data_IF_126162675207
#
_entry.id   IF_126162675207
#
_cell.length_a   1.000
_cell.length_b   1.000
_cell.length_c   1.000
_cell.angle_alpha   90.00
_cell.angle_beta   90.00
_cell.angle_gamma   90.00
#
_symmetry.space_group_name_H-M   'P 1'
#
loop_
_entity.id
_entity.type
_entity.pdbx_description
1 polymer ?
#
# COMPACT_ATOMS: atom_id res chain seq x y z
N UNK A 1 27.85 44.75 3.48
CA UNK A 1 27.26 43.87 2.47
C UNK A 1 26.97 42.79 2.15
N UNK A 2 26.73 41.59 3.18
CA UNK A 2 26.68 40.15 2.78
C UNK A 2 25.85 39.89 1.83
N UNK A 3 26.94 38.66 0.36
CA UNK A 3 26.22 38.09 -0.39
C UNK A 3 25.91 36.99 0.27
N UNK A 4 24.48 36.73 0.39
CA UNK A 4 23.58 35.73 0.37
C UNK A 4 23.87 35.02 -0.96
N UNK A 5 25.09 33.45 -0.77
CA UNK A 5 24.74 32.70 -1.51
C UNK A 5 23.62 32.08 -1.39
N UNK A 6 23.10 32.14 -2.70
CA UNK A 6 22.00 31.43 -3.13
C UNK A 6 22.02 30.11 -3.86
N UNK A 7 22.22 28.86 -3.14
CA UNK A 7 22.19 27.78 -2.97
C UNK A 7 21.25 26.98 -4.00
N UNK A 8 21.57 27.14 -5.72
CA UNK A 8 20.71 26.29 -6.45
C UNK A 8 20.91 24.93 -6.03
N UNK A 9 19.18 24.59 -6.16
CA UNK A 9 19.13 23.06 -6.20
C UNK A 9 20.59 22.78 -7.02
N UNK A 10 21.20 21.67 -7.58
CA UNK A 10 21.57 20.66 -8.49
C UNK A 10 20.77 20.74 -9.31
N UNK A 11 20.66 20.53 -10.88
CA UNK A 11 19.73 19.76 -11.57
C UNK A 11 19.57 18.25 -10.89
N UNK A 12 18.24 17.82 -10.54
CA UNK A 12 17.97 16.20 -11.12
C UNK A 12 18.83 15.56 -11.70
N UNK A 13 19.41 14.72 -11.71
CA UNK A 13 20.31 14.20 -12.75
C UNK A 13 19.24 13.19 -13.51
N UNK A 14 18.89 13.79 -14.70
CA UNK A 14 18.05 12.60 -15.47
C UNK A 14 19.15 11.67 -15.90
N UNK A 15 19.02 10.48 -15.00
CA UNK A 15 19.77 9.34 -15.56
C UNK A 15 18.74 8.58 -16.53
N UNK A 16 19.17 7.96 -17.84
CA UNK A 16 19.11 7.55 -18.87
C UNK A 16 18.05 6.01 -17.74
N UNK A 17 17.05 5.86 -18.48
CA UNK A 17 16.78 4.55 -17.84
C UNK A 17 17.53 3.39 -17.35
N UNK A 18 17.18 2.84 -16.33
CA UNK A 18 17.96 2.01 -16.46
C UNK A 18 17.94 0.73 -16.23
N UNK A 19 19.11 0.00 -17.71
CA UNK A 19 18.47 -0.51 -18.96
C UNK A 19 19.00 -2.11 -18.50
N UNK A 20 19.86 -2.35 -17.34
CA UNK A 20 20.06 -3.01 -16.62
C UNK A 20 18.98 -4.26 -16.04
N UNK A 21 18.85 -5.09 -16.32
CA UNK A 21 18.09 -6.54 -15.76
C UNK A 21 18.69 -5.99 -14.18
N UNK A 22 19.86 -6.44 -14.08
CA UNK A 22 20.53 -6.79 -12.73
C UNK A 22 20.55 -6.02 -11.56
N UNK A 23 20.70 -4.52 -12.30
CA UNK A 23 20.42 -2.74 -11.40
C UNK A 23 18.79 -3.06 -10.63
N UNK A 24 17.90 -3.98 -11.17
CA UNK A 24 16.79 -4.39 -10.16
C UNK A 24 16.89 -5.44 -9.35
N UNK A 25 17.37 -6.74 -9.39
CA UNK A 25 17.97 -7.51 -8.45
C UNK A 25 17.25 -7.39 -7.22
N UNK A 26 16.60 -7.97 -6.36
CA UNK A 26 16.01 -9.17 -6.28
C UNK A 26 14.41 -8.79 -7.28
N UNK A 27 14.44 -7.63 -7.83
CA UNK A 27 13.10 -7.40 -8.86
C UNK A 27 12.65 -7.76 -10.03
N UNK A 28 11.96 -8.31 -11.04
CA UNK A 28 11.83 -8.60 -11.96
C UNK A 28 11.08 -8.02 -12.83
N UNK A 29 11.32 -6.96 -13.40
CA UNK A 29 10.73 -5.94 -14.34
C UNK A 29 9.69 -6.67 -15.66
N UNK A 30 8.71 -6.18 -15.64
CA UNK A 30 7.69 -6.81 -17.21
C UNK A 30 8.81 -6.45 -18.29
N UNK A 31 8.45 -6.71 -19.41
CA UNK A 31 8.73 -5.92 -20.35
C UNK A 31 8.26 -5.05 -20.91
N UNK A 32 9.16 -3.98 -21.42
CA UNK A 32 8.88 -2.74 -21.29
C UNK A 32 8.07 -2.65 -22.69
N UNK A 33 8.15 -3.07 -23.45
CA UNK A 33 7.64 -3.52 -25.54
C UNK A 33 5.97 -3.62 -25.06
N UNK A 34 5.61 -4.51 -23.96
CA UNK A 34 4.51 -4.89 -23.39
C UNK A 34 3.25 -3.87 -22.65
N UNK A 35 4.45 -3.04 -21.72
CA UNK A 35 3.88 -2.22 -20.89
C UNK A 35 4.67 -0.84 -20.77
N UNK A 36 4.70 -0.32 -21.94
CA UNK A 36 5.28 0.95 -22.61
C UNK A 36 5.19 2.61 -21.47
N UNK A 37 3.41 2.46 -20.75
CA UNK A 37 2.88 3.80 -20.10
C UNK A 37 3.83 3.03 -18.51
N UNK A 38 3.49 1.89 -18.13
CA UNK A 38 3.62 1.65 -16.95
C UNK A 38 4.75 0.72 -16.71
N UNK A 39 6.57 1.33 -15.64
CA UNK A 39 6.78 0.07 -15.14
C UNK A 39 6.14 -0.87 -13.77
N UNK A 40 5.78 -2.02 -14.50
CA UNK A 40 5.74 -3.04 -13.51
C UNK A 40 6.88 -3.86 -12.74
N UNK A 41 6.94 -4.19 -11.69
CA UNK A 41 8.00 -4.93 -11.20
C UNK A 41 7.14 -6.40 -10.17
N UNK A 42 7.49 -7.38 -10.34
CA UNK A 42 7.70 -8.23 -9.21
C UNK A 42 8.61 -8.73 -8.69
N UNK A 43 8.42 -9.33 -7.21
CA UNK A 43 9.13 -9.90 -6.41
C UNK A 43 8.97 -11.20 -5.87
N UNK A 44 9.32 -12.41 -6.30
CA UNK A 44 8.88 -13.49 -6.13
C UNK A 44 9.08 -13.77 -4.70
N UNK A 45 7.97 -14.70 -3.93
CA UNK A 45 7.97 -14.77 -2.60
C UNK A 45 7.65 -16.42 -2.43
N UNK A 46 8.28 -17.51 -1.47
CA UNK A 46 8.67 -18.91 -1.69
C UNK A 46 7.13 -18.84 -1.16
N UNK A 47 6.26 -18.40 -0.16
CA UNK A 47 4.88 -18.76 0.13
C UNK A 47 4.15 -17.29 0.96
N UNK A 48 2.92 -17.85 1.16
CA UNK A 48 2.32 -16.73 1.77
C UNK A 48 1.57 -17.36 3.38
N UNK A 49 2.13 -17.26 4.24
CA UNK A 49 2.70 -16.08 4.96
C UNK A 49 3.80 -16.37 4.39
N UNK A 50 4.68 -15.41 4.37
CA UNK A 50 6.08 -14.99 3.51
C UNK A 50 6.92 -15.29 4.94
N UNK A 51 8.69 -16.34 4.16
CA UNK A 51 9.28 -16.77 4.96
C UNK A 51 9.94 -15.10 6.16
N UNK A 52 10.47 -15.86 7.32
CA UNK A 52 10.87 -14.05 8.22
C UNK A 52 12.06 -13.86 7.05
N UNK A 53 13.16 -14.00 6.82
CA UNK A 53 14.07 -13.39 5.78
C UNK A 53 13.65 -13.08 4.57
N UNK A 54 12.97 -13.14 4.06
CA UNK A 54 11.90 -12.49 2.45
C UNK A 54 11.35 -11.36 3.36
N UNK A 55 10.66 -11.58 4.42
CA UNK A 55 10.06 -10.43 5.10
C UNK A 55 10.43 -9.21 5.62
N UNK A 56 11.55 -9.62 5.91
CA UNK A 56 12.82 -8.48 6.88
C UNK A 56 13.39 -8.22 5.74
N UNK A 57 13.89 -8.59 4.34
CA UNK A 57 14.33 -8.17 3.38
C UNK A 57 13.10 -6.66 2.78
N UNK A 58 12.17 -7.34 2.96
CA UNK A 58 10.90 -6.64 1.98
C UNK A 58 10.31 -5.49 2.81
N UNK A 59 10.74 -5.61 4.16
CA UNK A 59 9.88 -4.25 5.29
C UNK A 59 11.05 -3.44 4.61
N UNK A 60 12.61 -3.75 5.27
CA UNK A 60 13.73 -3.06 4.96
C UNK A 60 13.51 -2.41 3.61
N UNK A 61 14.07 -2.73 2.28
CA UNK A 61 13.09 -1.92 1.04
C UNK A 61 12.15 -1.11 1.38
N UNK A 62 11.27 -1.39 2.09
CA UNK A 62 9.82 -0.71 1.38
C UNK A 62 10.27 0.53 2.58
N UNK A 63 11.07 0.17 3.85
CA UNK A 63 10.93 1.66 4.61
C UNK A 63 11.91 2.46 3.80
N UNK A 64 12.83 2.14 3.37
CA UNK A 64 13.89 2.48 2.02
C UNK A 64 13.46 3.87 1.30
N UNK A 65 12.26 2.78 0.49
CA UNK A 65 11.86 3.13 -0.36
C UNK A 65 10.77 4.18 -0.72
N UNK A 66 9.65 3.93 0.38
CA UNK A 66 9.12 5.14 1.04
C UNK A 66 9.67 6.27 1.83
N UNK A 67 10.91 6.58 1.98
CA UNK A 67 12.01 7.33 2.64
C UNK A 67 11.82 8.31 1.19
N UNK A 68 12.46 7.61 0.47
CA UNK A 68 12.92 8.25 -1.21
C UNK A 68 12.15 8.75 -1.68
N UNK A 69 10.94 8.02 -1.65
CA UNK A 69 9.38 8.77 -2.32
C UNK A 69 9.04 10.20 -1.69
N UNK A 70 9.09 9.90 -0.26
CA UNK A 70 9.11 11.26 0.49
C UNK A 70 9.83 12.21 0.51
N UNK A 71 10.90 12.11 0.49
CA UNK A 71 11.92 12.86 -0.14
C UNK A 71 12.22 13.64 -1.36
N UNK A 72 12.40 12.92 -1.84
CA UNK A 72 12.43 13.25 -3.69
C UNK A 72 11.36 13.67 -4.17
N UNK A 73 10.05 13.36 -4.02
CA UNK A 73 8.78 13.29 -4.37
C UNK A 73 7.75 13.74 -3.82
N UNK A 74 7.64 14.08 -2.70
CA UNK A 74 6.71 14.21 -1.21
C UNK A 74 5.50 13.32 -1.49
N UNK A 75 5.76 12.19 -2.00
CA UNK A 75 4.66 11.16 -2.08
C UNK A 75 4.53 10.66 -0.07
N UNK A 76 3.41 9.95 0.23
CA UNK A 76 3.05 9.28 1.55
C UNK A 76 2.42 8.08 1.04
N UNK A 77 3.11 6.88 2.11
CA UNK A 77 2.57 5.89 1.61
C UNK A 77 1.69 5.40 2.96
N UNK A 78 0.73 4.85 1.91
CA UNK A 78 -0.82 4.46 2.87
C UNK A 78 -1.23 3.10 2.92
N UNK A 79 -1.09 2.36 3.90
CA UNK A 79 -1.07 1.20 4.27
C UNK A 79 -2.58 0.96 3.99
N UNK A 80 -2.78 -0.25 3.55
CA UNK A 80 -4.23 -0.75 3.54
C UNK A 80 -3.92 -2.65 3.70
N UNK A 81 -4.78 -3.12 4.41
CA UNK A 81 -5.43 -4.96 4.71
C UNK A 81 -6.27 -5.19 4.86
N UNK A 82 -6.30 -6.12 3.90
CA UNK A 82 -7.95 -6.93 3.75
C UNK A 82 -8.49 -7.46 5.17
N UNK A 83 -9.53 -7.53 5.24
CA UNK A 83 -10.09 -7.53 6.32
C UNK A 83 -10.02 -9.35 6.26
N UNK A 84 -10.42 -10.02 5.36
CA UNK A 84 -10.58 -11.88 5.36
C UNK A 84 -9.12 -12.09 6.23
N UNK A 85 -8.19 -11.60 5.96
CA UNK A 85 -6.47 -12.00 5.93
C UNK A 85 -6.69 -12.14 7.80
N UNK A 86 -6.97 -11.41 8.65
CA UNK A 86 -7.29 -11.58 9.65
C UNK A 86 -7.30 -12.62 10.65
N UNK A 87 -8.05 -13.63 9.99
CA UNK A 87 -8.78 -14.88 9.91
C UNK A 87 -7.91 -15.92 9.18
N UNK A 88 -6.94 -16.17 8.86
CA UNK A 88 -5.96 -17.07 10.02
C UNK A 88 -5.32 -16.29 10.43
N UNK A 89 -5.06 -16.58 11.78
CA UNK A 89 -3.87 -16.17 13.05
C UNK A 89 -2.99 -14.99 13.16
N UNK A 90 -4.03 -13.64 12.58
CA UNK A 90 -4.01 -12.45 12.82
C UNK A 90 -4.92 -12.09 14.01
N UNK A 91 -5.99 -12.62 14.47
CA UNK A 91 -6.77 -11.93 15.14
C UNK A 91 -6.23 -11.24 16.57
N UNK A 92 -5.48 -12.07 17.34
CA UNK A 92 -5.24 -11.24 18.30
C UNK A 92 -4.01 -9.85 18.23
N UNK A 93 -3.50 -10.38 17.48
CA UNK A 93 -2.24 -9.54 17.35
C UNK A 93 -3.29 -8.05 16.12
N UNK A 94 -4.46 -8.20 15.39
CA UNK A 94 -5.07 -6.99 14.86
C UNK A 94 -5.72 -6.46 16.29
N UNK A 95 -6.36 -7.30 17.52
CA UNK A 95 -7.24 -6.55 17.96
C UNK A 95 -6.05 -5.71 18.83
N UNK A 96 -5.27 -6.19 19.62
CA UNK A 96 -4.79 -5.38 20.09
C UNK A 96 -3.71 -4.10 19.95
N UNK A 97 -3.47 -4.10 18.38
CA UNK A 97 -3.35 -3.29 17.60
C UNK A 97 -4.39 -2.13 17.58
N UNK A 98 -5.22 -2.89 17.14
CA UNK A 98 -7.03 -2.39 16.95
C UNK A 98 -7.42 -1.21 17.90
N UNK A 99 -6.73 -1.24 18.85
CA UNK A 99 -7.10 -0.85 20.64
C UNK A 99 -6.06 0.59 20.61
N UNK A 100 -4.85 0.54 19.71
CA UNK A 100 -4.13 1.94 19.58
C UNK A 100 -3.97 2.62 18.54
N UNK A 101 -4.75 2.16 17.38
CA UNK A 101 -5.16 2.84 15.68
C UNK A 101 -6.49 3.06 15.79
N UNK A 102 -6.14 4.43 14.77
CA UNK A 102 -7.42 4.53 14.03
C UNK A 102 -7.54 4.21 12.85
N UNK A 103 -8.74 3.79 12.40
CA UNK A 103 -8.93 2.71 11.17
C UNK A 103 -9.82 2.95 10.29
N UNK A 104 -10.19 2.96 8.93
CA UNK A 104 -11.08 3.55 8.10
C UNK A 104 -11.47 2.60 7.58
N UNK A 105 -12.51 2.09 7.45
CA UNK A 105 -13.11 0.70 7.03
C UNK A 105 -13.63 0.94 5.18
N UNK A 106 -13.09 0.47 4.19
CA UNK A 106 -13.27 0.47 2.93
C UNK A 106 -13.62 -0.83 2.22
N UNK A 107 -13.92 -0.50 0.72
CA UNK A 107 -13.67 -1.85 -0.41
C UNK A 107 -12.76 -1.79 -0.80
N UNK A 108 -12.31 -3.47 -0.90
CA UNK A 108 -11.24 -3.54 -1.86
C UNK A 108 -11.93 -4.64 -2.94
N UNK A 109 -11.55 -4.04 -4.26
CA UNK A 109 -12.20 -4.42 -5.44
C UNK A 109 -11.55 -4.57 -7.04
N UNK A 110 -11.58 -5.69 -7.72
CA UNK A 110 -10.67 -5.70 -8.55
C UNK A 110 -11.87 -4.80 -10.00
N UNK A 111 -11.79 -4.31 -10.89
CA UNK A 111 -12.54 -3.34 -11.74
C UNK A 111 -13.32 -4.24 -12.05
N UNK A 112 -14.80 -4.06 -11.96
CA UNK A 112 -15.86 -4.84 -12.51
C UNK A 112 -16.26 -6.24 -11.92
N UNK A 113 -15.61 -6.60 -11.13
CA UNK A 113 -15.77 -7.71 -10.09
C UNK A 113 -16.73 -7.52 -9.51
N UNK A 114 -18.08 -8.31 -9.68
CA UNK A 114 -19.80 -8.45 -8.52
C UNK A 114 -19.19 -8.91 -7.14
N UNK A 115 -19.75 -7.96 -6.35
CA UNK A 115 -19.90 -7.75 -5.23
C UNK A 115 -20.07 -9.03 -4.52
N UNK A 116 -19.54 -9.83 -3.90
CA UNK A 116 -20.57 -11.15 -3.11
C UNK A 116 -21.85 -11.01 -2.68
N UNK A 117 -22.77 -11.83 -3.08
CA UNK A 117 -24.62 -11.04 -2.68
C UNK A 117 -24.64 -11.83 -1.09
N UNK A 118 -25.52 -12.04 -0.22
CA UNK A 118 -25.95 -12.58 1.14
C UNK A 118 -26.66 -13.55 0.42
N UNK A 119 -26.14 -15.09 0.36
CA UNK A 119 -27.62 -15.95 -0.03
C UNK A 119 -28.88 -16.02 0.57
N UNK A 120 -29.64 -15.74 0.07
CA UNK A 120 -30.84 -16.33 -0.09
C UNK A 120 -31.82 -17.46 1.39
N UNK A 121 -32.77 -17.28 2.29
CA UNK A 121 -32.83 -17.97 3.30
C UNK A 121 -32.98 -19.26 2.93
N UNK A 122 -33.69 -19.45 1.57
CA UNK A 122 -33.50 -21.08 1.07
C UNK A 122 -32.39 -21.60 0.00
N UNK A 123 -31.68 -20.71 -0.03
CA UNK A 123 -30.04 -20.84 -0.34
C UNK A 123 -29.40 -21.51 0.94
N UNK A 124 -29.32 -21.11 1.67
CA UNK A 124 -28.64 -20.92 3.06
C UNK A 124 -29.45 -22.26 3.62
N UNK A 125 -30.52 -22.69 3.51
CA UNK A 125 -31.21 -24.04 4.18
C UNK A 125 -30.84 -25.21 2.99
N UNK A 126 -30.84 -25.04 1.69
CA UNK A 126 -30.08 -25.79 1.06
C UNK A 126 -28.74 -25.94 1.14
N UNK A 127 -27.95 -25.33 1.34
CA UNK A 127 -26.49 -25.51 1.76
C UNK A 127 -26.23 -26.63 2.66
N UNK A 128 -27.26 -26.29 3.80
CA UNK A 128 -27.30 -27.18 5.30
C UNK A 128 -27.91 -28.90 4.98
N UNK A 129 -28.53 -28.57 3.95
CA UNK A 129 -29.78 -29.69 3.58
C UNK A 129 -28.41 -30.69 2.82
N UNK A 130 -27.38 -30.06 2.26
CA UNK A 130 -26.43 -30.36 1.50
C UNK A 130 -25.14 -31.03 2.29
N UNK A 131 -25.46 -30.48 3.38
CA UNK A 131 -23.77 -30.69 4.54
C UNK A 131 -22.39 -30.01 4.04
N UNK A 132 -23.27 -29.13 3.10
CA UNK A 132 -21.61 -28.10 2.69
C UNK A 132 -21.13 -27.07 4.35
N UNK A 133 -20.45 -26.79 4.24
CA UNK A 133 -19.68 -25.80 5.82
C UNK A 133 -20.18 -24.32 5.16
N UNK A 134 -20.46 -23.76 5.82
CA UNK A 134 -20.85 -22.32 5.83
C UNK A 134 -19.82 -21.62 6.59
N UNK A 135 -18.93 -20.85 5.13
CA UNK A 135 -18.00 -19.71 5.41
C UNK A 135 -18.51 -18.23 5.41
N UNK A 136 -18.80 -17.55 6.23
CA UNK A 136 -19.76 -16.24 6.18
C UNK A 136 -18.73 -15.17 5.73
N UNK A 137 -17.67 -15.43 5.45
CA UNK A 137 -16.19 -14.46 4.42
C UNK A 137 -16.58 -14.80 3.07
N UNK A 138 -16.81 -15.60 3.03
CA UNK A 138 -17.26 -15.82 1.31
C UNK A 138 -18.47 -14.88 0.73
N UNK A 139 -19.32 -14.89 1.93
CA UNK A 139 -20.21 -13.71 1.48
C UNK A 139 -19.56 -11.88 2.02
N UNK A 140 -18.69 -12.14 2.26
CA UNK A 140 -17.79 -10.28 2.82
C UNK A 140 -17.52 -10.07 1.18
N UNK A 141 -17.98 -9.03 0.84
CA UNK A 141 -16.28 -8.05 0.08
C UNK A 141 -15.47 -8.30 0.66
N UNK A 142 -14.27 -7.61 -0.10
CA UNK A 142 -12.64 -7.63 0.54
C UNK A 142 -12.42 -6.46 1.00
N UNK A 143 -13.19 -6.05 1.99
CA UNK A 143 -13.17 -5.50 2.98
C UNK A 143 -11.87 -4.72 2.94
N UNK A 144 -11.52 -3.56 3.39
CA UNK A 144 -9.94 -3.34 3.34
C UNK A 144 -10.14 -2.59 4.82
N UNK A 145 -9.38 -2.41 5.59
CA UNK A 145 -8.73 -1.84 6.89
C UNK A 145 -7.87 -0.31 6.02
N UNK A 146 -7.93 0.85 5.65
CA UNK A 146 -6.58 1.57 6.53
C UNK A 146 -6.71 2.20 7.40
N UNK A 147 -5.27 2.16 7.71
CA UNK A 147 -4.56 2.19 8.64
C UNK A 147 -4.47 4.02 9.03
N UNK A 148 -5.20 4.37 9.10
CA UNK A 148 -4.89 6.46 9.47
C UNK A 148 -4.40 6.85 10.32
N UNK A 149 -4.02 5.77 11.29
CA UNK A 149 -3.10 6.12 12.30
C UNK A 149 -1.86 6.21 11.51
N UNK A 150 -0.54 7.22 11.22
CA UNK A 150 0.24 6.86 10.70
C UNK A 150 1.58 5.95 11.51
N UNK A 151 1.59 4.86 11.38
CA UNK A 151 2.68 3.96 11.46
C UNK A 151 3.34 2.71 10.77
N UNK A 152 3.60 3.45 9.81
CA UNK A 152 3.91 2.49 8.56
C UNK A 152 5.50 1.26 9.33
N UNK A 153 5.66 1.63 9.95
CA UNK A 153 6.77 0.58 10.13
C UNK A 153 6.23 -0.60 11.18
N UNK A 154 5.61 0.00 12.30
CA UNK A 154 4.82 -1.01 12.72
C UNK A 154 3.62 -1.54 12.51
N UNK A 155 2.82 -1.23 11.03
CA UNK A 155 2.16 -1.75 10.35
C UNK A 155 2.58 -2.81 9.52
N UNK A 156 3.66 -2.67 9.25
CA UNK A 156 4.27 -3.44 7.84
C UNK A 156 5.02 -4.73 8.84
N UNK A 157 5.87 -4.40 9.85
CA UNK A 157 6.17 -5.38 11.21
C UNK A 157 4.69 -6.46 11.41
N UNK A 158 3.79 -5.90 11.78
CA UNK A 158 2.48 -6.32 12.41
C UNK A 158 1.89 -7.09 11.21
N UNK A 159 1.46 -6.95 9.93
CA UNK A 159 0.59 -7.61 8.92
C UNK A 159 1.73 -7.78 7.45
N UNK A 160 2.78 -6.94 7.45
CA UNK A 160 3.14 -7.46 5.78
C UNK A 160 3.73 -9.26 5.82
N UNK A 161 3.51 -9.81 4.88
CA UNK A 161 4.45 -10.94 5.09
C UNK A 161 2.79 -11.82 4.41
N UNK A 162 1.68 -11.24 5.25
CA UNK A 162 0.57 -12.12 4.95
C UNK A 162 -0.54 -12.03 2.95
N UNK A 163 -0.09 -12.05 2.98
CA UNK A 163 -0.62 -11.90 1.48
C UNK A 163 -1.92 -10.89 1.03
N UNK A 164 -1.98 -9.55 2.18
CA UNK A 164 -2.89 -8.90 2.15
C UNK A 164 -2.94 -7.32 2.31
N UNK A 165 -1.45 -6.98 2.08
CA UNK A 165 -1.24 -5.50 2.47
C UNK A 165 -1.12 -5.41 1.11
N UNK A 166 -1.81 -3.73 1.10
CA UNK A 166 -1.22 -3.08 0.04
C UNK A 166 -1.07 -1.33 0.55
N UNK A 167 0.05 -1.23 -0.24
CA UNK A 167 0.25 0.25 -0.51
C UNK A 167 0.37 1.06 -1.50
N UNK A 168 -0.32 2.65 -1.22
CA UNK A 168 -0.59 2.83 -2.47
C UNK A 168 0.51 4.17 -1.68
N UNK A 169 1.44 4.94 -2.66
CA UNK A 169 1.51 6.14 -2.44
C UNK A 169 1.28 7.67 -2.91
N UNK A 170 0.36 8.28 -2.23
CA UNK A 170 -0.62 9.40 -2.59
C UNK A 170 0.32 10.84 -2.81
N UNK A 171 0.10 11.58 -3.54
CA UNK A 171 0.72 12.79 -3.48
C UNK A 171 0.03 13.56 -2.31
N UNK A 172 0.74 14.52 -1.94
CA UNK A 172 0.25 15.56 -1.14
C UNK A 172 -0.89 16.48 -1.28
N UNK A 173 -2.08 16.33 -0.58
CA UNK A 173 -3.54 17.01 -0.82
C UNK A 173 -3.06 18.43 -0.60
N UNK A 174 -3.48 19.00 -1.29
CA UNK A 174 -3.39 20.49 -0.63
C UNK A 174 -4.33 20.88 0.02
N UNK A 175 -5.95 20.67 -0.24
CA UNK A 175 -6.47 21.15 0.76
C UNK A 175 -6.78 20.38 2.35
N UNK A 176 -6.05 19.52 2.53
CA UNK A 176 -5.39 18.64 3.80
C UNK A 176 -3.74 19.17 4.08
N UNK A 177 -4.28 20.24 5.28
CA UNK A 177 -2.86 20.51 6.02
C UNK A 177 -3.48 20.63 7.37
N UNK A 178 -2.68 19.17 7.49
CA UNK A 178 -2.17 19.39 9.17
C UNK A 178 -1.65 20.25 9.54
N UNK A 179 -2.58 20.94 11.17
CA UNK A 179 -2.08 22.38 11.31
C UNK A 179 -0.99 22.00 12.42
N UNK A 180 0.16 22.55 12.68
CA UNK A 180 0.85 22.57 13.68
C UNK A 180 0.57 22.46 14.85
N UNK A 181 0.31 21.38 15.64
CA UNK A 181 -0.14 22.10 17.58
C UNK A 181 0.79 22.53 17.68
N UNK A 182 0.29 23.45 18.74
CA UNK A 182 0.91 24.52 19.85
C UNK A 182 1.82 23.43 20.86
N UNK A 183 1.93 22.58 21.11
CA UNK A 183 1.91 21.70 22.04
C UNK A 183 3.87 21.55 21.84
N UNK A 184 4.68 22.25 22.90
CA UNK A 184 5.70 21.91 22.75
C UNK A 184 6.28 20.40 23.46
N UNK A 185 7.29 20.03 23.13
CA UNK A 185 7.53 18.34 24.10
C UNK A 185 7.91 18.67 25.66
N UNK A 186 7.96 19.70 26.49
CA UNK A 186 7.67 19.82 27.77
C UNK A 186 6.49 19.68 27.71
N UNK A 187 5.94 20.62 26.94
CA UNK A 187 4.40 20.37 27.54
C UNK A 187 3.82 18.86 27.27
N UNK A 188 3.88 18.20 26.22
CA UNK A 188 3.89 16.77 25.98
C UNK A 188 3.99 15.62 27.03
N UNK A 189 5.54 16.27 27.96
CA UNK A 189 6.05 15.53 28.31
C UNK A 189 5.40 15.50 29.93
N UNK A 190 4.47 16.54 30.27
CA UNK A 190 4.34 17.00 31.32
C UNK A 190 2.65 16.67 32.07
N UNK A 191 1.98 16.51 30.73
CA UNK A 191 0.88 16.35 30.89
C UNK A 191 0.51 14.30 31.01
N UNK A 192 -0.29 14.26 32.08
CA UNK A 192 -0.31 12.56 32.19
C UNK A 192 -1.00 12.02 30.51
N UNK A 193 -2.24 12.52 30.47
CA UNK A 193 -2.62 12.45 28.82
C UNK A 193 -1.70 12.18 27.87
N UNK A 194 -1.41 13.14 27.46
CA UNK A 194 -0.43 13.10 26.13
C UNK A 194 0.59 11.78 26.36
N UNK A 195 1.08 11.62 27.26
CA UNK A 195 1.91 10.33 27.77
C UNK A 195 1.31 8.96 27.05
N UNK A 196 0.18 8.94 27.37
CA UNK A 196 -1.22 7.47 27.34
C UNK A 196 -1.48 7.88 25.91
N UNK A 197 -1.80 9.38 25.27
CA UNK A 197 -2.81 9.11 23.64
C UNK A 197 -1.42 10.14 22.80
N UNK A 198 -1.56 9.46 21.75
CA UNK A 198 -0.49 9.68 20.79
C UNK A 198 -1.72 10.98 19.79
N UNK A 199 -2.00 12.14 20.37
CA UNK A 199 -2.38 13.16 19.72
C UNK A 199 -1.78 13.78 18.42
N UNK A 200 -0.50 13.68 18.05
CA UNK A 200 -0.09 13.93 16.65
C UNK A 200 -1.25 12.51 15.72
N UNK A 201 -0.74 11.31 16.04
CA UNK A 201 -1.45 10.62 15.31
C UNK A 201 -2.82 10.69 15.17
N UNK A 202 -3.90 10.83 16.25
CA UNK A 202 -5.28 11.36 16.19
C UNK A 202 -5.40 12.37 15.17
N UNK A 203 -4.48 13.42 15.42
CA UNK A 203 -4.89 14.58 14.04
C UNK A 203 -4.52 14.50 12.92
N UNK A 204 -3.55 13.46 12.50
CA UNK A 204 -2.76 13.18 11.49
C UNK A 204 -4.31 12.35 10.81
N UNK A 205 -4.89 11.45 11.57
CA UNK A 205 -5.82 10.72 11.25
C UNK A 205 -7.13 11.28 10.78
N UNK A 206 -7.59 11.97 11.86
CA UNK A 206 -8.72 13.07 11.23
C UNK A 206 -8.82 13.92 10.37
N UNK A 207 -7.61 14.48 9.85
CA UNK A 207 -7.07 14.98 8.56
C UNK A 207 -7.25 14.35 7.50
N UNK A 208 -6.77 12.51 7.54
CA UNK A 208 -6.54 12.38 6.44
C UNK A 208 -8.06 11.67 5.91
N UNK A 209 -9.40 11.62 7.17
CA UNK A 209 -10.54 11.31 6.57
C UNK A 209 -11.09 12.66 5.86
N UNK A 210 -10.50 13.50 5.64
CA UNK A 210 -10.84 14.84 4.50
C UNK A 210 -10.06 15.15 3.09
N UNK A 211 -9.31 13.38 2.94
CA UNK A 211 -8.88 13.46 1.58
C UNK A 211 -9.22 13.47 0.54
N UNK A 212 -8.87 14.19 -0.74
CA UNK A 212 -9.91 13.84 -2.25
C UNK A 212 -9.39 12.50 -2.18
N UNK A 213 -8.64 12.05 -2.09
CA UNK A 213 -8.55 10.14 -2.34
C UNK A 213 -9.32 9.23 -2.07
N UNK A 214 -10.28 9.84 -0.82
CA UNK A 214 -11.87 9.11 -0.89
C UNK A 214 -13.06 9.19 -1.57
N UNK A 215 -13.25 10.48 -2.18
CA UNK A 215 -14.34 10.68 -3.25
C UNK A 215 -13.51 9.73 -4.27
N UNK A 216 -12.34 10.36 -4.65
CA UNK A 216 -11.62 10.34 -6.31
C UNK A 216 -11.90 8.29 -6.28
N UNK A 217 -11.07 7.62 -5.12
CA UNK A 217 -11.13 6.26 -5.17
C UNK A 217 -12.56 5.71 -5.53
N UNK A 218 -13.85 6.27 -4.94
CA UNK A 218 -15.06 5.78 -5.33
C UNK A 218 -15.68 5.89 -6.18
N UNK A 219 -15.38 7.03 -6.97
CA UNK A 219 -15.88 7.60 -8.09
C UNK A 219 -15.12 6.55 -9.38
N UNK A 220 -13.92 6.54 -9.35
CA UNK A 220 -12.87 5.44 -10.30
C UNK A 220 -13.40 4.21 -10.09
N UNK A 221 -13.43 3.62 -8.94
CA UNK A 221 -13.43 1.96 -8.74
C UNK A 221 -14.71 1.61 -8.69
N UNK A 222 -16.01 2.67 -8.13
CA UNK A 222 -17.41 2.35 -7.46
C UNK A 222 -18.12 2.22 -8.32
N UNK A 223 -17.57 1.95 -9.31
CA UNK A 223 -18.86 1.99 -10.72
C UNK A 223 -19.66 0.52 -10.88
N UNK A 224 -20.45 0.64 -11.08
CA UNK A 224 -22.18 -0.78 -10.94
C UNK A 224 -22.49 -0.94 -9.09
N UNK A 225 -21.43 0.01 -7.94
CA UNK A 225 -22.04 -0.16 -7.25
C UNK A 225 -23.05 0.71 -6.54
N UNK A 226 -23.45 1.87 -7.40
CA UNK A 226 -23.91 3.48 -6.94
C UNK A 226 -25.30 2.78 -6.42
N UNK A 227 -25.77 1.79 -7.21
CA UNK A 227 -27.63 1.79 -6.42
C UNK A 227 -27.93 0.59 -5.07
N UNK A 228 -26.32 -0.18 -4.69
CA UNK A 228 -26.25 -0.88 -3.48
C UNK A 228 -26.77 -0.22 -2.37
N UNK A 229 -27.56 -0.39 -1.72
CA UNK A 229 -27.77 0.46 -0.11
C UNK A 229 -26.78 0.33 0.92
N UNK A 230 -25.58 -0.58 0.56
CA UNK A 230 -24.04 0.08 1.18
C UNK A 230 -23.03 1.04 0.57
N UNK A 231 -23.38 1.14 -0.56
CA UNK A 231 -22.61 1.91 -1.16
C UNK A 231 -22.13 3.66 -0.68
N UNK A 232 -23.55 4.28 0.06
CA UNK A 232 -23.00 5.66 0.82
C UNK A 232 -22.14 5.36 2.31
N UNK A 233 -22.53 4.02 2.85
CA UNK A 233 -20.99 4.16 4.20
C UNK A 233 -19.97 3.05 3.75
N UNK A 234 -19.84 3.03 2.39
CA UNK A 234 -18.26 2.69 1.95
C UNK A 234 -17.57 3.92 1.77
N UNK A 235 -16.31 4.30 2.42
CA UNK A 235 -15.55 5.35 2.76
C UNK A 235 -14.32 5.85 1.16
N UNK A 236 -14.02 4.74 1.01
CA UNK A 236 -13.36 4.51 -0.10
C UNK A 236 -13.39 3.45 -0.87
N UNK A 237 -12.77 3.07 -2.35
CA UNK A 237 -12.63 1.52 -2.62
C UNK A 237 -11.29 2.03 -3.38
N UNK A 238 -10.19 0.82 -3.14
CA UNK A 238 -9.28 0.38 -3.17
C UNK A 238 -9.02 -0.55 -4.36
N UNK A 239 -8.18 -0.50 -5.42
CA UNK A 239 -8.23 -1.47 -6.27
C UNK A 239 -7.23 -2.40 -5.75
N UNK A 240 -7.74 -3.67 -6.21
CA UNK A 240 -6.60 -5.08 -5.42
C UNK A 240 -6.10 -5.04 -6.95
N UNK A 241 -5.24 -4.58 -7.82
CA UNK A 241 -4.64 -4.80 -8.67
C UNK A 241 -3.56 -5.98 -8.44
N UNK A 242 -3.24 -7.07 -9.90
CA UNK A 242 -2.74 -8.30 -9.91
C UNK A 242 -2.06 -7.59 -11.02
N UNK A 243 -0.97 -8.77 -11.23
CA UNK A 243 -0.23 -8.32 -12.71
C UNK A 243 -0.70 -8.45 -13.95
N UNK A 244 -1.71 -9.84 -14.39
CA UNK A 244 -2.73 -9.84 -15.11
C UNK A 244 -3.60 -8.56 -15.28
N UNK A 245 -3.89 -7.87 -14.44
CA UNK A 245 -4.92 -6.44 -14.30
C UNK A 245 -4.28 -5.58 -15.47
N UNK A 246 -2.81 -5.28 -14.96
CA UNK A 246 -1.98 -4.32 -15.87
C UNK A 246 -1.90 -4.24 -17.56
N UNK A 247 -2.03 -6.01 -17.58
CA UNK A 247 -1.75 -6.37 -18.98
C UNK A 247 -3.23 -5.95 -20.27
N UNK A 248 -4.16 -6.66 -18.85
CA UNK A 248 -5.29 -6.18 -19.45
C UNK A 248 -6.04 -4.85 -19.90
N UNK A 249 -5.58 -3.94 -19.05
CA UNK A 249 -6.03 -2.83 -19.09
C UNK A 249 -5.61 -1.82 -19.93
N UNK A 250 -6.32 -0.76 -20.70
CA UNK A 250 -5.90 0.15 -21.52
C UNK A 250 -4.80 1.36 -20.79
N UNK A 251 -3.86 1.88 -21.92
CA UNK A 251 -2.87 2.73 -21.41
C UNK A 251 -3.95 3.75 -20.56
N UNK A 252 -4.95 4.31 -21.02
CA UNK A 252 -5.76 5.36 -20.38
C UNK A 252 -6.02 5.13 -19.34
N UNK A 253 -7.06 3.26 -18.90
CA UNK A 253 -7.07 3.13 -17.65
C UNK A 253 -5.79 3.00 -16.43
N UNK A 254 -4.81 2.82 -16.65
CA UNK A 254 -3.49 3.06 -16.40
C UNK A 254 -3.51 4.00 -15.71
N UNK A 255 -3.03 4.93 -16.58
CA UNK A 255 -2.83 6.49 -16.38
C UNK A 255 -4.06 7.08 -15.29
N UNK A 256 -5.06 6.65 -15.19
CA UNK A 256 -6.39 7.34 -14.59
C UNK A 256 -6.06 6.37 -12.81
N UNK A 257 -5.87 5.43 -13.03
CA UNK A 257 -5.26 4.85 -11.99
C UNK A 257 -4.09 5.48 -11.28
N UNK A 258 -3.03 5.85 -11.70
CA UNK A 258 -1.85 6.26 -11.62
C UNK A 258 -1.83 8.34 -11.41
N UNK A 259 -3.11 8.83 -11.92
CA UNK A 259 -3.55 10.31 -11.28
C UNK A 259 -4.48 10.28 -9.75
N UNK A 260 -4.38 9.36 -9.76
CA UNK A 260 -5.32 9.05 -8.24
C UNK A 260 -3.62 8.98 -7.28
N UNK A 261 -2.65 7.72 -7.87
CA UNK A 261 -1.78 7.24 -6.76
C UNK A 261 -0.59 7.49 -7.31
N UNK A 262 0.67 7.75 -7.08
CA UNK A 262 2.19 7.77 -7.63
C UNK A 262 3.04 6.65 -7.93
N UNK A 263 2.77 5.27 -6.75
CA UNK A 263 3.31 4.51 -7.05
C UNK A 263 2.30 3.02 -6.35
N UNK A 264 2.11 1.65 -6.73
CA UNK A 264 1.35 0.83 -5.95
C UNK A 264 2.05 -0.39 -5.67
N UNK A 265 1.94 -0.88 -4.47
CA UNK A 265 2.51 -1.80 -3.65
C UNK A 265 1.51 -2.55 -3.40
N UNK A 266 2.05 -4.33 -3.82
CA UNK A 266 0.82 -5.21 -3.46
C UNK A 266 1.59 -6.34 -3.13
N UNK A 267 0.86 -7.37 -1.85
CA UNK A 267 1.09 -8.49 -2.16
C UNK A 267 0.36 -9.45 -2.41
N UNK A 268 0.41 -9.72 -3.49
CA UNK A 268 -0.54 -10.63 -4.24
C UNK A 268 0.06 -12.30 -4.27
N UNK A 269 -1.04 -13.17 -3.77
CA UNK A 269 -1.18 -14.14 -3.66
C UNK A 269 -0.88 -15.09 -4.78
N UNK A 270 -2.15 -14.65 -5.62
CA UNK A 270 -2.54 -14.98 -7.31
C UNK A 270 -1.11 -14.99 -7.70
N UNK A 271 -0.15 -13.84 -7.72
CA UNK A 271 0.91 -13.49 -8.52
C UNK A 271 2.35 -14.09 -7.74
N UNK A 272 2.18 -14.93 -6.78
CA UNK A 272 2.79 -15.51 -5.92
C UNK A 272 4.57 -14.98 -5.32
N UNK A 273 3.77 -13.39 -4.85
CA UNK A 273 4.78 -12.47 -4.90
C UNK A 273 4.40 -10.69 -4.30
N UNK A 274 5.31 -10.21 -4.35
CA UNK A 274 5.20 -8.57 -3.84
C UNK A 274 4.95 -7.67 -5.18
N UNK A 275 4.12 -7.21 -5.84
CA UNK A 275 3.93 -6.27 -7.20
C UNK A 275 4.26 -5.27 -6.62
N UNK A 276 4.82 -3.91 -7.61
CA UNK A 276 5.01 -2.87 -7.28
C UNK A 276 4.99 -2.33 -8.95
N UNK A 277 4.49 -0.91 -8.60
CA UNK A 277 4.00 -0.57 -10.20
C UNK A 277 3.83 0.84 -10.28
N UNK A 278 4.34 2.07 -11.21
CA UNK A 278 4.45 2.84 -11.10
C UNK A 278 4.29 3.46 -13.12
N UNK A 279 3.99 4.98 -13.20
CA UNK A 279 3.97 5.17 -14.51
C UNK A 279 5.41 6.44 -14.94
N UNK A 280 5.44 7.07 -13.60
CA UNK A 280 6.35 8.60 -13.46
C UNK A 280 7.69 7.43 -13.57
N UNK A 281 8.73 7.85 -14.63
CA UNK A 281 10.12 7.45 -14.65
C UNK A 281 11.05 8.04 -13.44
N UNK A 282 11.24 8.97 -12.77
CA UNK A 282 12.03 9.10 -11.97
C UNK A 282 11.21 8.57 -10.46
N UNK A 283 10.31 8.14 -10.63
CA UNK A 283 9.91 7.02 -9.29
C UNK A 283 11.60 5.79 -9.31
N UNK A 284 11.28 5.74 -10.84
CA UNK A 284 12.57 4.21 -11.14
C UNK A 284 14.18 4.50 -10.22
N UNK A 285 14.31 5.84 -9.80
CA UNK A 285 15.74 6.81 -8.72
C UNK A 285 14.88 6.35 -7.48
N UNK A 286 13.87 6.11 -6.93
CA UNK A 286 13.60 6.11 -5.86
C UNK A 286 13.76 4.60 -5.59
N UNK A 287 13.49 3.96 -6.30
CA UNK A 287 13.66 2.18 -6.47
C UNK A 287 14.84 2.19 -6.10
N UNK A 288 15.77 2.31 -7.57
CA UNK A 288 17.34 2.43 -7.13
C UNK A 288 17.59 2.48 -6.31
N UNK A 289 17.60 3.89 -6.01
CA UNK A 289 18.23 4.17 -4.56
C UNK A 289 18.34 3.04 -3.71
N UNK A 290 16.71 3.03 -2.62
CA UNK A 290 16.99 2.09 -2.00
C UNK A 290 17.47 0.00 -2.28
N UNK A 291 17.26 0.08 -3.46
CA UNK A 291 18.47 -1.31 -3.68
C UNK A 291 20.34 -1.30 -3.47
N UNK A 292 20.32 0.27 -3.87
CA UNK A 292 21.63 0.28 -4.16
C UNK A 292 22.27 0.22 -2.05
N UNK A 293 21.07 1.48 -1.85
CA UNK A 293 21.64 1.00 -0.39
C UNK A 293 21.38 -0.43 0.44
N UNK A 294 20.54 -1.38 -0.14
CA UNK A 294 20.24 -2.21 0.69
C UNK A 294 21.85 -3.39 0.49
N UNK A 295 22.29 -3.00 -0.98
CA UNK A 295 23.61 -3.56 -1.26
C UNK A 295 24.70 -3.14 -0.85
N UNK A 296 24.62 -1.96 -0.46
CA UNK A 296 25.77 -1.60 0.47
C UNK A 296 25.55 -1.75 1.82
N UNK A 297 24.64 -2.63 2.30
CA UNK A 297 24.65 -2.69 3.88
C UNK A 297 24.64 -4.40 3.62
N UNK A 298 24.53 -5.32 2.68
CA UNK A 298 25.02 -6.55 2.13
C UNK A 298 23.40 -7.03 2.59
N UNK A 299 22.46 -6.39 2.23
CA UNK A 299 21.15 -7.35 2.68
C UNK A 299 20.92 -8.14 1.45
N UNK A 300 20.73 -9.55 1.43
CA UNK A 300 20.77 -10.39 0.23
C UNK A 300 18.76 -10.46 0.45
N UNK A 301 18.96 -10.86 -0.67
CA UNK A 301 16.90 -11.74 -0.91
C UNK A 301 17.20 -12.66 -0.58
N UNK A 302 16.72 -14.12 0.02
CA UNK A 302 16.52 -15.23 -0.12
C UNK A 302 18.12 -16.35 0.02
N UNK A 303 18.09 -17.23 -0.36
CA UNK A 303 19.29 -17.76 -0.60
C UNK A 303 20.54 -17.19 -1.72
N UNK A 304 20.21 -16.10 -2.20
CA UNK A 304 20.96 -15.55 -3.59
C UNK A 304 22.85 -15.58 -2.91
N UNK A 305 23.07 -16.78 -3.54
CA UNK A 305 24.58 -16.57 -3.61
C UNK A 305 25.40 -15.45 -4.04
N UNK A 306 26.81 -15.31 -3.33
CA UNK A 306 27.54 -14.22 -3.47
C UNK A 306 27.86 -13.49 -4.90
N UNK A 307 27.37 -12.22 -5.34
CA UNK A 307 27.91 -12.55 -6.83
C UNK A 307 29.61 -12.18 -7.22
N UNK A 308 29.79 -13.24 -7.61
CA UNK A 308 31.09 -14.11 -7.90
C UNK A 308 31.75 -14.38 -7.98
N UNK A 309 31.82 -16.39 -8.15
CA UNK A 309 33.31 -17.07 -8.01
C UNK A 309 33.29 -17.34 -9.87
#
# INVERSE_FOLDING_TARGET
>A
MESRDISVPSPRMARERLSDPKEYRPWIRADSSLLADTALFWLPVSSFPVREQEKAWITEFLNRLSLNLQNDFGLRGEIFFQYKAIAPGLTETFRSYGLKCMKLMGLGRFAEEELPSFPSPEEIKKMVEEGKTIDFRDWLGNYMIWFVSKQPEEQRRLFLGHGAMTTIFLPPDPKVKVPKLPFTPELRSSLATFRKIDVDNIFTGAFAMQEAFLDKSKEMFGKGLETRPEYPGIAFILPLLQSSHFFLASPELREQWFKLFGMYVNESPHDRGVLLAFQKEEYEIALYNALESMRKDELRYGDEQPFGS
#
